data_IF_672291926378
#
_entry.id   IF_672291926378
#
_cell.length_a   1.000
_cell.length_b   1.000
_cell.length_c   1.000
_cell.angle_alpha   90.00
_cell.angle_beta   90.00
_cell.angle_gamma   90.00
#
_symmetry.space_group_name_H-M   'P 1'
#
loop_
_entity.id
_entity.type
_entity.pdbx_description
1 polymer ?
#
# COMPACT_ATOMS: atom_id res chain seq x y z
N UNK A 1 6.20 42.79 59.31
CA UNK A 1 6.75 41.43 59.56
C UNK A 1 5.80 40.96 58.62
N UNK A 2 6.37 40.85 57.16
CA UNK A 2 5.62 39.86 55.88
C UNK A 2 6.79 39.06 55.39
N UNK A 3 7.13 38.11 55.81
CA UNK A 3 7.90 37.47 55.27
C UNK A 3 7.27 36.71 53.52
N UNK A 4 7.62 37.45 52.64
CA UNK A 4 7.19 37.45 51.40
C UNK A 4 7.91 35.64 50.97
N UNK A 5 7.34 34.70 51.20
CA UNK A 5 7.57 33.41 50.92
C UNK A 5 7.93 33.28 49.02
N UNK A 6 8.98 33.64 48.85
CA UNK A 6 9.14 33.09 46.97
C UNK A 6 9.23 31.97 46.90
N UNK A 7 7.94 31.97 46.42
CA UNK A 7 7.14 30.62 45.77
C UNK A 7 8.79 30.12 44.59
N UNK A 8 9.01 29.27 45.24
CA UNK A 8 10.02 27.97 44.18
C UNK A 8 9.45 27.34 43.76
N UNK A 9 9.19 27.58 41.93
CA UNK A 9 8.86 26.78 40.97
C UNK A 9 9.16 25.36 41.06
N UNK A 10 8.05 24.35 40.96
CA UNK A 10 9.18 23.00 41.49
C UNK A 10 9.66 22.61 40.16
N UNK A 11 11.13 21.81 40.44
CA UNK A 11 12.34 21.63 40.03
C UNK A 11 11.75 20.43 39.34
N UNK A 12 10.91 20.29 38.35
CA UNK A 12 10.70 19.36 37.48
C UNK A 12 11.38 19.76 35.98
N UNK A 13 12.17 20.40 36.23
CA UNK A 13 13.14 20.29 35.13
C UNK A 13 14.09 19.32 34.35
N UNK A 14 13.94 18.31 35.07
CA UNK A 14 14.78 16.70 34.74
C UNK A 14 14.43 16.31 33.25
N UNK A 15 13.06 16.65 32.79
CA UNK A 15 12.68 16.49 31.54
C UNK A 15 13.25 17.34 30.32
N UNK A 16 13.67 18.49 30.71
CA UNK A 16 14.95 19.43 30.17
C UNK A 16 15.33 19.69 29.00
N UNK A 17 16.06 18.26 28.94
CA UNK A 17 17.14 18.28 27.79
C UNK A 17 16.27 17.13 27.33
N UNK A 18 16.23 15.82 28.07
CA UNK A 18 16.18 14.41 27.22
C UNK A 18 14.94 14.60 26.64
N UNK A 19 13.94 15.23 27.19
CA UNK A 19 12.64 15.11 27.13
C UNK A 19 12.20 15.92 25.68
N UNK A 20 13.20 17.28 25.54
CA UNK A 20 12.88 18.34 24.55
C UNK A 20 13.44 17.59 23.21
N UNK A 21 14.80 17.04 23.53
CA UNK A 21 15.21 16.07 22.23
C UNK A 21 14.20 15.37 21.51
N UNK A 22 13.76 14.44 22.83
CA UNK A 22 12.37 13.58 22.56
C UNK A 22 11.42 13.70 21.51
N UNK A 23 10.97 15.19 22.30
CA UNK A 23 10.41 15.75 21.24
C UNK A 23 10.36 16.28 19.81
N UNK A 24 11.63 16.84 19.95
CA UNK A 24 12.08 17.48 18.90
C UNK A 24 12.17 16.22 17.44
N UNK A 25 12.70 15.19 17.66
CA UNK A 25 12.60 13.72 16.94
C UNK A 25 11.38 13.54 16.53
N UNK A 26 10.28 13.60 17.86
CA UNK A 26 8.89 12.98 17.34
C UNK A 26 8.18 14.04 16.82
N UNK A 27 8.13 15.27 16.89
CA UNK A 27 8.42 16.53 15.49
C UNK A 27 8.72 16.18 13.70
N UNK A 28 10.56 16.47 14.60
CA UNK A 28 11.00 15.80 12.85
C UNK A 28 10.28 14.78 12.26
N UNK A 29 9.75 13.59 12.98
CA UNK A 29 9.43 12.20 12.31
C UNK A 29 8.05 12.56 11.81
N UNK A 30 6.85 13.24 12.22
CA UNK A 30 6.10 13.95 12.03
C UNK A 30 5.73 14.68 11.39
N UNK A 31 7.21 15.57 10.45
CA UNK A 31 6.78 16.59 9.76
C UNK A 31 7.22 15.92 8.07
N UNK A 32 8.49 14.95 8.37
CA UNK A 32 8.83 13.97 7.53
C UNK A 32 8.17 12.75 6.72
N UNK A 33 7.34 11.97 7.85
CA UNK A 33 6.06 11.05 7.78
C UNK A 33 5.30 12.13 6.09
N UNK A 34 4.51 12.67 6.92
CA UNK A 34 3.63 12.97 5.52
C UNK A 34 4.55 13.66 3.94
N UNK A 35 5.89 14.62 4.29
CA UNK A 35 6.34 14.35 3.15
C UNK A 35 7.24 13.34 2.02
N UNK A 36 7.37 12.44 2.86
CA UNK A 36 7.88 11.07 2.24
C UNK A 36 7.39 10.53 1.11
N UNK A 37 6.07 11.44 0.49
CA UNK A 37 6.12 10.86 -0.54
C UNK A 37 6.16 11.22 -1.94
N UNK A 38 7.01 13.00 -1.50
CA UNK A 38 7.82 13.32 -2.89
C UNK A 38 9.14 12.33 -3.33
N UNK A 39 9.71 11.09 -2.17
CA UNK A 39 10.49 10.62 -2.84
C UNK A 39 10.28 9.39 -3.44
N UNK A 40 9.12 9.32 -3.95
CA UNK A 40 8.71 7.97 -4.50
C UNK A 40 8.30 8.64 -6.17
N UNK A 41 9.27 8.17 -7.49
CA UNK A 41 8.76 8.53 -8.41
C UNK A 41 6.89 8.23 -8.91
N UNK A 42 5.98 9.09 -9.32
CA UNK A 42 4.68 8.96 -9.43
C UNK A 42 3.41 9.78 -9.04
N UNK A 43 2.29 8.98 -9.42
CA UNK A 43 1.72 9.62 -8.75
C UNK A 43 1.00 8.96 -7.69
N UNK A 44 1.17 9.35 -6.36
CA UNK A 44 1.14 8.95 -5.26
C UNK A 44 -0.15 8.23 -5.07
N UNK A 45 -1.14 8.64 -5.49
CA UNK A 45 -2.73 8.43 -5.40
C UNK A 45 -3.16 6.89 -6.58
N UNK A 46 -2.37 6.58 -7.65
CA UNK A 46 -2.11 5.64 -8.22
C UNK A 46 -1.51 4.96 -7.36
N UNK A 47 -0.29 4.73 -7.34
CA UNK A 47 0.85 3.55 -6.85
C UNK A 47 0.51 3.47 -5.83
N UNK A 48 0.07 3.97 -4.76
CA UNK A 48 -0.08 3.84 -3.56
C UNK A 48 0.82 4.09 -2.27
N UNK A 49 1.96 4.10 -3.20
CA UNK A 49 3.63 4.35 -2.66
C UNK A 49 4.02 5.62 -1.99
N UNK A 50 4.18 5.34 -0.66
CA UNK A 50 4.13 6.68 0.55
C UNK A 50 2.54 7.30 0.62
N UNK A 51 1.38 7.40 0.21
CA UNK A 51 0.28 7.78 0.41
C UNK A 51 -0.51 7.33 2.27
N UNK A 52 0.04 6.07 2.54
CA UNK A 52 -0.51 6.30 3.99
C UNK A 52 0.00 7.44 4.71
N UNK A 53 -0.43 8.10 5.71
CA UNK A 53 0.28 9.21 6.34
C UNK A 53 0.51 10.89 5.50
N UNK A 54 0.17 10.55 4.47
CA UNK A 54 0.17 11.79 3.42
C UNK A 54 -0.57 12.79 3.48
N UNK A 55 -0.83 14.28 3.78
CA UNK A 55 -1.46 15.28 3.95
C UNK A 55 -2.58 15.20 2.61
N UNK A 56 -2.32 14.35 1.34
CA UNK A 56 -3.14 14.75 0.39
C UNK A 56 -4.25 12.89 0.08
N UNK A 57 -4.14 12.36 1.61
CA UNK A 57 -4.55 11.21 1.29
C UNK A 57 -6.55 10.94 1.56
N UNK A 58 -7.20 11.94 1.37
CA UNK A 58 -8.11 12.05 1.29
C UNK A 58 -9.13 12.55 -0.42
N UNK A 59 -8.05 12.95 -0.87
CA UNK A 59 -8.16 14.00 -2.72
C UNK A 59 -8.05 13.02 -3.86
N UNK A 60 -8.73 11.59 -3.31
CA UNK A 60 -8.74 10.49 -4.59
C UNK A 60 -10.15 9.81 -4.49
N UNK A 61 -10.52 8.98 -5.23
CA UNK A 61 -11.75 8.08 -6.04
C UNK A 61 -10.96 7.17 -6.42
N UNK A 62 -10.55 6.14 -6.00
CA UNK A 62 -9.84 4.88 -6.90
C UNK A 62 -11.19 3.62 -6.87
N UNK A 63 -11.06 2.48 -8.76
CA UNK A 63 -12.06 1.94 -8.46
C UNK A 63 -11.43 0.85 -9.37
N UNK A 64 -11.28 -0.19 -9.13
CA UNK A 64 -10.89 -1.46 -9.92
C UNK A 64 -11.61 -2.44 -9.92
N UNK A 65 -11.24 -3.56 -10.88
CA UNK A 65 -11.72 -4.58 -10.99
C UNK A 65 -10.90 -5.39 -12.13
N UNK A 66 -11.16 -6.70 -12.01
CA UNK A 66 -10.20 -7.65 -12.69
C UNK A 66 -10.55 -8.89 -11.98
N UNK A 67 -9.68 -10.01 -12.38
CA UNK A 67 -9.32 -11.39 -12.16
C UNK A 67 -7.73 -11.92 -11.72
N UNK A 68 -7.87 -13.00 -11.26
CA UNK A 68 -6.63 -13.87 -10.99
C UNK A 68 -6.33 -15.06 -12.09
N UNK A 69 -5.07 -15.10 -13.04
CA UNK A 69 -5.23 -16.28 -13.69
C UNK A 69 -3.44 -17.31 -13.10
N UNK A 70 -4.44 -18.26 -12.21
CA UNK A 70 -3.81 -19.19 -12.43
C UNK A 70 -2.76 -19.85 -13.13
N UNK A 71 -1.57 -20.23 -12.95
CA UNK A 71 -0.72 -21.38 -14.07
C UNK A 71 -0.47 -22.40 -13.55
N UNK A 72 -0.21 -23.85 -13.82
CA UNK A 72 0.66 -24.89 -12.96
C UNK A 72 1.11 -25.74 -14.19
N UNK A 73 2.30 -26.78 -13.76
CA UNK A 73 2.86 -27.69 -15.31
C UNK A 73 1.63 -28.43 -15.94
N UNK A 74 2.34 -28.50 -17.11
CA UNK A 74 1.07 -29.30 -17.82
C UNK A 74 0.01 -28.76 -18.87
N UNK A 75 0.39 -27.32 -18.60
CA UNK A 75 -0.60 -26.26 -18.92
C UNK A 75 -1.69 -26.29 -18.63
N UNK A 76 -2.15 -26.45 -17.37
CA UNK A 76 -3.17 -26.10 -16.52
C UNK A 76 -3.16 -24.65 -16.47
N UNK A 77 -4.42 -24.13 -16.79
CA UNK A 77 -4.42 -22.78 -15.91
C UNK A 77 -6.24 -22.90 -15.67
N UNK A 78 -6.50 -21.89 -14.65
CA UNK A 78 -7.73 -21.84 -14.12
C UNK A 78 -7.81 -19.99 -14.23
N UNK A 79 -8.65 -19.35 -14.17
CA UNK A 79 -8.92 -18.10 -13.69
C UNK A 79 -9.89 -18.07 -12.48
N UNK A 80 -9.10 -16.96 -11.51
CA UNK A 80 -9.75 -17.11 -10.36
C UNK A 80 -10.27 -15.47 -10.01
N UNK A 81 -11.86 -15.52 -9.91
CA UNK A 81 -12.20 -14.29 -9.79
C UNK A 81 -12.51 -14.00 -8.30
N UNK A 82 -11.90 -13.18 -7.68
CA UNK A 82 -11.87 -12.58 -5.86
C UNK A 82 -12.84 -12.89 -5.30
N UNK A 83 -14.40 -12.49 -6.11
CA UNK A 83 -15.71 -12.73 -5.03
C UNK A 83 -15.67 -13.87 -4.83
N UNK A 84 -14.95 -14.66 -5.28
CA UNK A 84 -15.16 -16.24 -5.05
C UNK A 84 -14.38 -17.00 -3.65
N UNK A 85 -13.78 -16.35 -3.17
CA UNK A 85 -12.47 -16.38 -2.70
C UNK A 85 -12.80 -15.28 -1.26
N UNK A 86 -13.46 -14.20 -1.56
CA UNK A 86 -13.57 -13.04 -0.67
C UNK A 86 -15.21 -12.47 -0.92
N UNK A 87 -15.71 -11.79 0.46
CA UNK A 87 -17.09 -11.12 0.42
C UNK A 87 -16.61 -9.85 0.06
N UNK A 88 -17.11 -9.56 -1.31
CA UNK A 88 -17.36 -8.42 -2.39
C UNK A 88 -17.11 -6.83 -1.81
N UNK A 89 -17.21 -6.56 -0.32
CA UNK A 89 -16.64 -5.49 0.49
C UNK A 89 -14.98 -5.35 0.17
N UNK A 90 -14.60 -6.50 0.64
CA UNK A 90 -13.17 -7.12 0.50
C UNK A 90 -12.58 -6.54 -0.60
N UNK A 91 -13.62 -7.66 -1.77
CA UNK A 91 -12.45 -7.54 -3.36
C UNK A 91 -12.94 -6.10 -4.00
N UNK A 92 -13.75 -5.30 -3.44
CA UNK A 92 -14.10 -4.33 -4.46
C UNK A 92 -12.09 -3.27 -3.78
N UNK A 93 -12.65 -3.49 -2.20
CA UNK A 93 -10.81 -2.93 -1.91
C UNK A 93 -9.37 -3.30 -2.14
N UNK A 94 -9.41 -4.73 -2.38
CA UNK A 94 -8.50 -5.06 -3.54
C UNK A 94 -7.82 -4.75 -4.16
N UNK A 95 -8.80 -4.11 -5.02
CA UNK A 95 -8.62 -3.93 -6.60
C UNK A 95 -7.93 -2.98 -6.60
N UNK A 96 -8.08 -2.10 -5.60
CA UNK A 96 -7.68 -0.42 -5.47
C UNK A 96 -6.24 -0.16 -4.59
N UNK A 97 -5.80 -1.55 -3.86
CA UNK A 97 -4.86 -1.63 -3.15
C UNK A 97 -3.79 -2.36 -3.59
N UNK A 98 -2.18 -2.20 -3.90
CA UNK A 98 -1.51 -3.02 -4.53
C UNK A 98 -0.65 -4.30 -3.15
N UNK A 99 -0.85 -3.59 -1.99
CA UNK A 99 -0.69 -4.87 -0.73
C UNK A 99 -1.64 -5.66 -0.81
N UNK A 100 -3.35 -5.21 -0.90
CA UNK A 100 -4.11 -6.37 -1.26
C UNK A 100 -3.70 -7.02 -2.11
N UNK A 101 -3.81 -6.56 -3.57
CA UNK A 101 -3.82 -7.86 -4.77
C UNK A 101 -2.59 -8.32 -4.58
N UNK A 102 -1.33 -8.43 -4.22
CA UNK A 102 -0.10 -8.99 -3.62
C UNK A 102 -0.29 -10.48 -2.47
N UNK A 103 -1.16 -9.69 -1.35
CA UNK A 103 -1.50 -10.56 -0.58
C UNK A 103 -2.22 -11.66 -1.14
N UNK A 104 -3.53 -11.65 -2.08
CA UNK A 104 -4.27 -12.21 -2.83
C UNK A 104 -3.83 -12.73 -3.61
N UNK A 105 -2.78 -12.62 -4.56
CA UNK A 105 -1.92 -13.59 -5.28
C UNK A 105 -1.11 -14.64 -4.47
N UNK A 106 -0.45 -14.39 -3.20
CA UNK A 106 0.23 -15.36 -2.50
C UNK A 106 -0.57 -16.09 -1.77
N UNK A 107 -1.86 -15.83 -1.62
CA UNK A 107 -2.87 -16.39 -0.70
C UNK A 107 -3.69 -17.60 -1.95
N UNK A 108 -3.61 -17.20 -2.94
CA UNK A 108 -4.50 -17.63 -4.16
C UNK A 108 -3.03 -19.10 -4.31
N UNK A 109 -2.09 -18.68 -4.48
CA UNK A 109 -0.65 -19.70 -4.68
C UNK A 109 -0.85 -20.87 -3.54
N UNK A 110 -0.62 -20.29 -2.25
CA UNK A 110 -0.74 -21.40 -1.71
C UNK A 110 -2.08 -22.59 -1.63
N UNK A 111 -3.38 -21.82 -1.89
CA UNK A 111 -4.82 -22.77 -2.23
C UNK A 111 -4.61 -23.82 -2.91
N UNK A 112 -3.58 -23.40 -4.25
CA UNK A 112 -3.44 -24.34 -5.59
C UNK A 112 -2.24 -25.48 -5.14
N UNK A 113 -1.28 -24.76 -4.05
CA UNK A 113 -0.36 -26.00 -3.86
C UNK A 113 -0.65 -26.65 -3.02
N UNK A 114 -1.53 -26.63 -2.28
CA UNK A 114 -1.94 -27.63 -0.96
C UNK A 114 -3.40 -28.40 -2.01
N UNK A 115 -4.15 -28.06 -2.98
CA UNK A 115 -4.53 -29.10 -4.13
C UNK A 115 -3.93 -29.50 -4.74
N UNK A 116 -2.76 -29.84 -4.88
CA UNK A 116 -1.76 -30.43 -5.46
C UNK A 116 -1.09 -30.05 -6.70
N UNK A 117 -1.40 -28.89 -6.65
CA UNK A 117 -0.23 -27.88 -8.02
C UNK A 117 0.82 -28.42 -8.00
N UNK A 118 2.04 -28.24 -8.95
CA UNK A 118 3.07 -27.91 -8.86
C UNK A 118 3.57 -26.64 -9.75
N UNK A 119 4.47 -25.76 -9.49
CA UNK A 119 5.06 -25.07 -9.88
C UNK A 119 3.99 -23.88 -10.59
N UNK A 120 3.39 -23.50 -8.93
CA UNK A 120 2.26 -22.69 -9.57
C UNK A 120 2.44 -21.57 -9.77
N UNK A 121 2.62 -20.56 -10.75
CA UNK A 121 1.86 -19.02 -11.19
C UNK A 121 1.35 -18.27 -10.71
N UNK A 122 1.15 -17.29 -10.53
CA UNK A 122 -0.06 -16.09 -10.27
C UNK A 122 0.00 -14.67 -10.69
N UNK A 123 -1.03 -14.69 -11.51
CA UNK A 123 -0.54 -13.66 -12.98
C UNK A 123 -2.06 -13.03 -12.09
N UNK A 124 -1.98 -11.58 -12.28
CA UNK A 124 -3.10 -10.77 -12.01
C UNK A 124 -3.28 -9.89 -12.88
N UNK A 125 -4.84 -9.93 -13.55
CA UNK A 125 -5.45 -8.93 -14.51
C UNK A 125 -6.13 -7.95 -14.11
N UNK A 126 -5.61 -7.00 -13.36
CA UNK A 126 -6.66 -5.74 -12.90
C UNK A 126 -6.57 -4.31 -13.64
N UNK A 127 -7.43 -3.95 -13.72
CA UNK A 127 -7.47 -2.61 -13.67
C UNK A 127 -8.27 -1.57 -12.97
N UNK A 128 -7.59 -0.54 -13.01
CA UNK A 128 -8.23 0.55 -12.31
C UNK A 128 -8.28 1.64 -13.09
N UNK A 129 -9.30 2.83 -12.37
CA UNK A 129 -9.18 3.99 -12.77
C UNK A 129 -8.98 5.47 -11.50
N UNK A 130 -9.08 5.84 -11.87
CA UNK A 130 -8.13 6.98 -11.01
C UNK A 130 -9.38 8.38 -11.08
N UNK A 131 -10.24 9.02 -10.32
CA UNK A 131 -11.05 10.24 -10.35
C UNK A 131 -11.42 10.33 -11.65
N UNK A 132 -12.46 9.22 -12.23
CA UNK A 132 -13.33 8.99 -12.76
C UNK A 132 -13.00 8.67 -14.51
N UNK A 133 -11.49 9.18 -14.34
CA UNK A 133 -10.85 8.58 -16.04
C UNK A 133 -10.73 7.51 -16.30
N UNK A 134 -10.70 7.23 -17.41
CA UNK A 134 -10.66 5.74 -17.97
C UNK A 134 -10.22 4.34 -17.20
N UNK A 135 -10.70 3.62 -17.23
CA UNK A 135 -9.49 2.60 -16.67
C UNK A 135 -8.59 2.02 -17.54
N UNK A 136 -7.05 1.96 -16.48
CA UNK A 136 -6.04 0.97 -17.29
C UNK A 136 -5.66 -0.15 -16.57
N UNK A 137 -4.61 -0.59 -17.13
CA UNK A 137 -4.00 -1.60 -16.28
C UNK A 137 -3.03 -1.09 -15.21
N UNK A 138 -3.58 -1.63 -14.01
CA UNK A 138 -2.89 -1.07 -12.99
C UNK A 138 -1.60 -2.47 -12.39
N UNK A 139 -1.88 -3.45 -12.96
CA UNK A 139 -0.61 -4.34 -12.37
C UNK A 139 -0.14 -5.48 -14.02
N UNK A 140 0.70 -5.33 -13.98
CA UNK A 140 1.20 -6.31 -15.12
C UNK A 140 0.87 -7.36 -15.38
N UNK A 141 -0.18 -8.11 -16.11
CA UNK A 141 -0.76 -9.13 -16.11
C UNK A 141 0.68 -10.46 -16.70
N UNK A 142 1.60 -9.85 -16.74
CA UNK A 142 2.50 -11.04 -17.02
C UNK A 142 4.01 -11.20 -16.06
N UNK A 143 3.74 -10.85 -14.88
CA UNK A 143 4.39 -10.89 -13.72
C UNK A 143 4.19 -11.76 -12.95
N UNK A 144 4.58 -13.05 -12.56
CA UNK A 144 3.94 -14.23 -11.63
C UNK A 144 3.79 -12.67 -9.95
N UNK A 145 2.97 -12.60 -9.58
CA UNK A 145 2.56 -12.13 -8.25
C UNK A 145 2.76 -13.17 -7.23
N UNK A 146 2.96 -14.48 -7.19
CA UNK A 146 3.10 -15.46 -6.24
C UNK A 146 4.19 -15.81 -5.95
N UNK A 147 5.20 -15.31 -7.22
CA UNK A 147 6.66 -15.18 -6.43
C UNK A 147 7.56 -14.22 -6.19
N UNK A 148 6.74 -13.13 -6.33
CA UNK A 148 7.31 -11.73 -6.09
C UNK A 148 7.38 -11.56 -4.42
N UNK A 149 8.57 -11.55 -4.19
CA UNK A 149 9.08 -10.71 -2.64
C UNK A 149 7.77 -9.48 -2.23
N UNK A 150 7.39 -8.92 -0.79
CA UNK A 150 7.59 -7.97 -0.57
C UNK A 150 8.42 -7.22 -0.07
N UNK A 151 8.47 -5.86 -1.09
CA UNK A 151 9.60 -4.71 -0.30
C UNK A 151 8.35 -3.40 -0.02
N UNK A 152 8.74 -2.94 0.92
CA UNK A 152 7.98 -1.40 1.82
C UNK A 152 8.97 -0.42 1.60
N UNK A 153 10.03 -0.50 0.75
CA UNK A 153 10.46 0.99 0.80
C UNK A 153 10.79 1.12 -0.62
N UNK A 154 11.05 0.08 -1.69
CA UNK A 154 11.13 0.00 -2.90
C UNK A 154 9.77 0.50 -3.78
N UNK A 155 9.95 0.98 -4.88
CA UNK A 155 8.62 0.86 -6.10
C UNK A 155 8.70 -0.71 -6.18
N UNK A 156 7.23 -1.00 -6.13
CA UNK A 156 6.92 -2.12 -6.92
C UNK A 156 6.69 -2.15 -8.35
N UNK A 157 7.92 -2.81 -8.99
CA UNK A 157 7.60 -3.27 -10.71
C UNK A 157 6.69 -3.65 -11.21
N UNK A 158 5.89 -4.18 -10.54
CA UNK A 158 4.72 -5.30 -11.20
C UNK A 158 3.54 -4.22 -10.87
N UNK A 159 3.71 -2.49 -10.68
CA UNK A 159 2.52 -1.32 -10.53
C UNK A 159 2.95 -0.92 -11.94
N UNK A 160 2.07 -0.57 -12.91
CA UNK A 160 1.92 -0.27 -13.89
C UNK A 160 2.21 1.14 -13.44
N UNK A 161 2.86 2.07 -14.61
CA UNK A 161 2.19 3.87 -13.95
C UNK A 161 1.33 4.28 -14.82
N UNK A 162 0.85 5.44 -14.26
CA UNK A 162 -0.52 5.98 -14.46
C UNK A 162 -0.47 6.83 -15.99
N UNK A 163 -0.70 6.26 -17.10
CA UNK A 163 -1.05 6.93 -18.22
C UNK A 163 -1.68 8.23 -18.18
N UNK A 164 -1.90 9.53 -18.16
CA UNK A 164 -2.11 10.70 -18.27
C UNK A 164 -2.26 10.75 -19.36
N UNK A 165 -3.55 11.03 -19.99
CA UNK A 165 -4.26 11.24 -21.18
C UNK A 165 -3.26 12.81 -21.29
N UNK A 166 -2.68 13.09 -22.33
CA UNK A 166 -2.62 14.38 -22.85
C UNK A 166 -4.47 14.87 -23.26
N UNK A 167 -4.72 15.91 -22.86
CA UNK A 167 -5.24 16.94 -23.17
C UNK A 167 -5.56 18.28 -23.86
#
# INVERSE_FOLDING_TARGET
LGVSKKQEAPENYFLGKFGSIGLAILFVIHLLLPLRHHLFQGDVAWTEEGHRYSWRMMLRHKTGKGSFTVKGTGGQSEVVRPHTLMNAKFARKMYTHPDMIWQTGQHIKSIYEKKGWKEVGVYANIQCRLNYRKYQNFVDPEIDLGSEPWDFFKSKSWILPEEKEED
#
